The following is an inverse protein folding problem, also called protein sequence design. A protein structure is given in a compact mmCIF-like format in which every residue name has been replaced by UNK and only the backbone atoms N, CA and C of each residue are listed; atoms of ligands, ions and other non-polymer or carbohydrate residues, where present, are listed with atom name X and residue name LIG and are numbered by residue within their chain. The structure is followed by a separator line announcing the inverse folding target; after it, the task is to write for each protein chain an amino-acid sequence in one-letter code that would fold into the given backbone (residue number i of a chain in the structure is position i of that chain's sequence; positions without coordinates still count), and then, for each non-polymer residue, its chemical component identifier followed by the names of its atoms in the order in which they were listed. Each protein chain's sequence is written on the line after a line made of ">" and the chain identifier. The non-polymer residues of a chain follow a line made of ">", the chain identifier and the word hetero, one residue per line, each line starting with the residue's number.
data_IF_011726685895
#
_entry.id   IF_011726685895
#
_cell.length_a   1.000
_cell.length_b   1.000
_cell.length_c   1.000
_cell.angle_alpha   90.00
_cell.angle_beta   90.00
_cell.angle_gamma   90.00
#
_symmetry.space_group_name_H-M   'P 1'
#
loop_
_entity.id
_entity.type
_entity.pdbx_description
1 polymer ?
#
# COMPACT_ATOMS: atom_id res chain seq x y z
N UNK A 1 56.51 -29.64 -8.34
CA UNK A 1 55.64 -29.64 -7.89
C UNK A 1 54.65 -29.23 -8.70
N UNK A 2 53.22 -29.96 -9.69
CA UNK A 2 52.19 -29.34 -10.20
C UNK A 2 51.21 -28.75 -9.02
N UNK A 3 50.72 -27.52 -9.18
CA UNK A 3 49.76 -27.29 -8.62
C UNK A 3 48.55 -27.35 -9.01
N UNK A 4 47.90 -28.41 -9.69
CA UNK A 4 46.69 -29.22 -9.62
C UNK A 4 45.54 -29.03 -8.43
N UNK A 5 45.66 -27.86 -7.85
CA UNK A 5 44.00 -28.19 -7.19
C UNK A 5 43.15 -27.77 -7.86
N UNK A 6 42.09 -29.32 -7.97
CA UNK A 6 40.93 -29.54 -8.42
C UNK A 6 40.24 -28.96 -7.60
N UNK A 7 39.97 -27.55 -7.88
CA UNK A 7 38.90 -27.05 -6.60
C UNK A 7 37.30 -27.11 -7.96
N UNK A 8 36.38 -28.30 -7.48
CA UNK A 8 35.49 -27.72 -7.29
C UNK A 8 34.73 -28.45 -8.72
N UNK A 9 33.94 -29.40 -7.92
CA UNK A 9 32.88 -30.08 -9.04
C UNK A 9 31.61 -29.98 -8.85
N UNK A 10 30.97 -29.12 -9.74
CA UNK A 10 29.87 -28.22 -9.89
C UNK A 10 28.28 -29.30 -9.50
N UNK A 11 27.70 -29.21 -8.60
CA UNK A 11 26.41 -29.61 -8.14
C UNK A 11 26.11 -29.12 -6.61
N UNK A 12 25.43 -28.30 -6.20
CA UNK A 12 25.33 -28.20 -4.42
C UNK A 12 24.51 -27.03 -3.76
N UNK A 13 23.18 -26.66 -4.32
CA UNK A 13 21.81 -26.69 -4.06
C UNK A 13 21.77 -24.98 -3.11
N UNK A 14 22.48 -24.15 -3.71
CA UNK A 14 22.08 -22.74 -3.16
C UNK A 14 21.40 -21.92 -4.34
N UNK A 15 20.47 -20.99 -4.09
CA UNK A 15 19.89 -20.12 -4.77
C UNK A 15 21.22 -19.05 -5.18
N UNK A 16 20.99 -18.90 -6.39
CA UNK A 16 22.12 -17.91 -7.25
C UNK A 16 21.55 -16.12 -6.09
N UNK A 17 22.67 -15.55 -5.52
CA UNK A 17 22.04 -14.24 -4.55
C UNK A 17 21.64 -13.40 -5.80
N UNK A 18 22.18 -13.30 -6.51
CA UNK A 18 22.14 -12.32 -7.72
C UNK A 18 20.08 -12.67 -8.40
N UNK A 19 20.21 -13.87 -8.41
CA UNK A 19 18.80 -14.08 -8.71
C UNK A 19 17.72 -14.12 -7.77
N UNK A 20 17.84 -14.18 -5.94
CA UNK A 20 17.46 -13.95 -5.02
C UNK A 20 17.43 -12.47 -5.00
N UNK A 21 18.35 -11.80 -5.33
CA UNK A 21 18.19 -10.23 -4.91
C UNK A 21 16.77 -9.58 -6.21
N UNK A 22 17.32 -9.87 -7.38
CA UNK A 22 16.16 -9.76 -8.56
C UNK A 22 14.95 -9.94 -8.15
N UNK A 23 14.84 -11.48 -7.86
CA UNK A 23 12.98 -12.01 -7.02
C UNK A 23 12.38 -10.74 -6.25
N UNK A 24 13.05 -10.87 -5.17
CA UNK A 24 12.96 -9.77 -4.00
C UNK A 24 12.64 -8.18 -4.29
N UNK A 25 13.39 -7.75 -5.50
CA UNK A 25 12.73 -6.31 -5.81
C UNK A 25 11.78 -6.36 -6.71
N UNK A 26 11.67 -7.43 -7.68
CA UNK A 26 10.56 -7.93 -7.92
C UNK A 26 9.17 -8.17 -7.39
N UNK A 27 9.35 -8.80 -5.98
CA UNK A 27 8.10 -9.30 -5.60
C UNK A 27 7.77 -7.89 -4.89
N UNK A 28 8.69 -6.88 -4.27
CA UNK A 28 8.61 -5.96 -3.59
C UNK A 28 7.88 -4.48 -4.47
N UNK A 29 8.08 -4.80 -6.06
CA UNK A 29 7.84 -4.20 -6.78
C UNK A 29 5.90 -4.63 -7.20
N UNK A 30 6.11 -5.48 -6.97
CA UNK A 30 4.50 -5.87 -7.12
C UNK A 30 3.56 -5.85 -6.01
N UNK A 31 3.97 -6.24 -5.13
CA UNK A 31 3.30 -5.51 -3.91
C UNK A 31 2.66 -4.18 -3.71
N UNK A 32 3.60 -3.67 -4.07
CA UNK A 32 3.63 -1.94 -4.16
C UNK A 32 2.51 -1.60 -5.19
N UNK A 33 2.78 -2.18 -6.04
CA UNK A 33 1.29 -1.95 -7.46
C UNK A 33 0.07 -2.17 -6.90
N UNK A 34 0.41 -3.79 -6.49
CA UNK A 34 -1.16 -4.18 -6.09
C UNK A 34 -1.64 -3.28 -4.67
N UNK A 35 -0.74 -2.93 -3.72
CA UNK A 35 -1.13 -1.78 -2.34
C UNK A 35 -2.20 -0.76 -3.28
N UNK A 36 -1.37 0.36 -4.62
CA UNK A 36 -1.67 1.67 -4.91
C UNK A 36 -2.60 0.89 -6.19
N UNK A 37 -2.95 0.14 -6.63
CA UNK A 37 -3.78 -0.39 -7.47
C UNK A 37 -5.31 -0.64 -6.32
N UNK A 38 -5.23 -1.39 -5.74
CA UNK A 38 -5.90 -1.32 -4.15
C UNK A 38 -6.40 -0.24 -3.85
N UNK A 39 -5.62 0.79 -3.58
CA UNK A 39 -5.66 1.82 -2.59
C UNK A 39 -6.58 3.15 -4.01
N UNK A 40 -6.35 2.89 -5.32
CA UNK A 40 -6.83 3.32 -6.69
C UNK A 40 -8.34 3.19 -6.26
N UNK A 41 -8.67 2.07 -6.46
CA UNK A 41 -10.51 1.53 -6.22
C UNK A 41 -10.94 1.79 -5.85
N UNK A 42 -10.33 1.88 -3.96
CA UNK A 42 -10.56 2.71 -3.02
C UNK A 42 -11.71 3.57 -3.20
N UNK A 43 -10.26 4.66 -3.73
CA UNK A 43 -10.58 6.24 -3.59
C UNK A 43 -11.76 5.61 -4.63
N UNK A 44 -11.93 5.57 -6.39
CA UNK A 44 -12.44 5.50 -6.75
C UNK A 44 -13.89 4.78 -6.50
N UNK A 45 -14.28 3.90 -5.48
CA UNK A 45 -15.23 2.84 -5.43
C UNK A 45 -16.03 3.53 -4.39
N UNK A 46 -15.12 3.50 -2.99
CA UNK A 46 -16.24 3.96 -1.49
C UNK A 46 -16.23 5.37 -1.69
N UNK A 47 -15.44 6.07 -2.23
CA UNK A 47 -15.29 7.41 -1.96
C UNK A 47 -15.96 8.03 -3.48
N UNK A 48 -15.71 7.81 -4.70
CA UNK A 48 -16.96 8.19 -5.88
C UNK A 48 -15.94 9.06 -6.11
N UNK A 49 -14.58 9.49 -5.87
CA UNK A 49 -13.39 10.24 -6.30
C UNK A 49 -12.95 9.80 -7.65
N UNK A 50 -12.77 10.46 -9.04
CA UNK A 50 -12.40 10.39 -10.41
C UNK A 50 -12.05 11.36 -10.66
N UNK A 51 -11.17 10.89 -11.81
CA UNK A 51 -9.83 11.86 -12.35
C UNK A 51 -10.69 13.76 -12.57
N UNK A 52 -11.97 13.55 -12.77
CA UNK A 52 -12.57 14.46 -13.38
C UNK A 52 -13.22 15.21 -12.01
N UNK A 53 -13.23 14.90 -10.75
CA UNK A 53 -13.58 15.22 -9.45
C UNK A 53 -12.92 16.56 -9.28
N UNK A 54 -13.32 17.47 -9.03
CA UNK A 54 -12.43 18.87 -8.71
C UNK A 54 -12.16 18.99 -7.36
N UNK A 55 -11.03 19.22 -7.10
CA UNK A 55 -10.37 19.49 -5.33
C UNK A 55 -11.05 19.99 -4.07
N UNK A 56 -11.90 20.88 -4.75
CA UNK A 56 -12.92 21.70 -3.87
C UNK A 56 -13.76 20.92 -3.59
N UNK A 57 -14.65 19.74 -4.43
CA UNK A 57 -15.72 18.98 -4.13
C UNK A 57 -15.03 17.63 -3.15
N UNK A 58 -13.94 17.49 -3.11
CA UNK A 58 -13.28 16.52 -2.47
C UNK A 58 -13.16 17.29 -0.65
N UNK A 59 -12.26 18.53 -0.76
CA UNK A 59 -12.04 19.27 0.15
C UNK A 59 -13.64 19.31 0.80
N UNK A 60 -14.66 19.63 0.04
CA UNK A 60 -16.13 20.08 0.40
C UNK A 60 -16.36 18.45 1.28
N UNK A 61 -16.43 17.76 0.60
CA UNK A 61 -16.85 15.94 1.04
C UNK A 61 -16.33 15.89 2.34
N UNK A 62 -14.84 16.21 2.65
CA UNK A 62 -14.60 16.11 4.02
C UNK A 62 -14.29 16.86 4.82
N UNK A 63 -15.08 17.89 4.89
CA UNK A 63 -15.89 19.14 5.64
C UNK A 63 -16.76 18.79 5.91
N UNK A 64 -17.73 18.07 5.04
CA UNK A 64 -19.37 17.84 5.77
C UNK A 64 -19.04 16.95 6.75
N UNK A 65 -18.10 15.99 6.44
CA UNK A 65 -18.02 14.83 7.22
C UNK A 65 -17.54 15.10 8.73
N UNK A 66 -16.57 16.39 8.66
CA UNK A 66 -16.31 16.36 9.97
C UNK A 66 -16.98 17.57 10.98
N UNK A 67 -17.85 18.23 9.96
CA UNK A 67 -18.84 18.75 10.80
C UNK A 67 -20.39 18.08 11.06
N UNK A 68 -20.71 17.05 10.51
CA UNK A 68 -21.45 16.29 11.49
C UNK A 68 -20.90 15.09 12.35
N UNK A 69 -19.21 14.75 12.18
CA UNK A 69 -18.99 14.41 13.43
C UNK A 69 -19.52 15.20 14.94
N UNK A 70 -18.93 16.64 14.85
CA UNK A 70 -18.64 17.18 15.87
C UNK A 70 -20.38 17.44 16.40
N UNK A 71 -21.18 17.63 15.54
CA UNK A 71 -22.42 18.08 15.21
C UNK A 71 -23.29 16.47 16.31
N UNK A 72 -22.76 15.17 15.59
CA UNK A 72 -23.20 13.92 16.88
C UNK A 72 -22.35 13.80 17.67
N UNK A 73 -21.16 14.24 18.02
CA UNK A 73 -20.74 14.27 19.03
C UNK A 73 -21.21 15.24 20.34
N UNK A 74 -21.70 16.40 20.06
CA UNK A 74 -22.17 17.06 20.69
C UNK A 74 -23.54 16.96 21.64
N UNK A 75 -25.00 16.04 20.30
CA UNK A 75 -26.11 15.75 20.69
C UNK A 75 -25.35 14.24 21.74
N UNK A 76 -24.79 13.40 21.22
CA UNK A 76 -24.29 12.49 22.30
C UNK A 76 -23.86 12.72 23.33
N UNK A 77 -23.32 14.07 24.23
CA UNK A 77 -22.58 14.22 25.00
C UNK A 77 -23.92 15.08 25.99
N UNK A 78 -24.64 15.37 25.11
CA UNK A 78 -26.07 16.52 25.52
C UNK A 78 -27.26 14.94 25.97
N UNK A 79 -27.37 13.68 25.28
CA UNK A 79 -28.16 12.71 25.97
C UNK A 79 -27.32 11.89 27.09
N UNK A 80 -25.88 12.00 27.21
CA UNK A 80 -25.03 11.12 28.21
C UNK A 80 -25.28 11.63 29.46
N UNK A 81 -25.09 13.44 29.44
CA UNK A 81 -25.22 14.17 30.72
C UNK A 81 -26.65 14.67 31.32
N UNK A 82 -27.35 13.78 30.45
CA UNK A 82 -29.12 14.07 31.16
C UNK A 82 -29.69 12.91 31.89
#
# INVERSE_FOLDING_TARGET
>A
MTLFLIIGCNNGGGEDPQKVFLTSIANLRKGFLDVFVTFGDMITGAFGIKAETKKSDVGKYFTDIAETMESVKKKLQAEVAA
#
